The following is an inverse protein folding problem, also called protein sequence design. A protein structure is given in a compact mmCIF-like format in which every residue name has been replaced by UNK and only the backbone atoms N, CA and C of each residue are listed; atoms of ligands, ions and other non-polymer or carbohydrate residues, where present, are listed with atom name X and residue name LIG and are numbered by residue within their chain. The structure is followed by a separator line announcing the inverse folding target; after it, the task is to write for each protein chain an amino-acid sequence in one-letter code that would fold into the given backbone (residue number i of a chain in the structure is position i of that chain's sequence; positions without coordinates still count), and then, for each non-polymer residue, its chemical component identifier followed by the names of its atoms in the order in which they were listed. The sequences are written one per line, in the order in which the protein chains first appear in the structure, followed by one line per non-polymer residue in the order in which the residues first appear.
data_IF_873083282639
#
_entry.id   IF_873083282639
#
_cell.length_a   1.000
_cell.length_b   1.000
_cell.length_c   1.000
_cell.angle_alpha   90.00
_cell.angle_beta   90.00
_cell.angle_gamma   90.00
#
_symmetry.space_group_name_H-M   'P 1'
#
loop_
_entity.id
_entity.type
_entity.pdbx_description
1 polymer ?
#
# COMPACT_ATOMS: atom_id res chain seq x y z
N UNK A 1 -1.31 2.98 11.46
CA UNK A 1 -0.87 3.39 10.19
C UNK A 1 -0.21 2.82 9.25
N UNK A 2 -0.33 2.28 8.33
CA UNK A 2 -0.18 1.10 7.67
C UNK A 2 1.06 1.31 6.05
N UNK A 3 2.28 1.21 6.15
CA UNK A 3 3.20 1.54 4.84
C UNK A 3 3.32 0.37 4.13
N UNK A 4 2.40 0.67 2.85
CA UNK A 4 2.80 -0.38 1.88
C UNK A 4 3.88 -0.41 0.97
N UNK A 5 4.49 -1.04 0.33
CA UNK A 5 5.96 -0.61 -0.49
C UNK A 5 5.43 -1.65 -1.95
N UNK A 6 4.85 -0.82 -2.69
CA UNK A 6 4.83 -1.22 -4.24
C UNK A 6 5.60 -1.54 -4.83
N UNK A 7 6.16 -2.64 -4.92
CA UNK A 7 7.79 -3.49 -5.73
C UNK A 7 6.99 -3.64 -7.38
N UNK A 8 6.24 -2.77 -7.65
CA UNK A 8 5.56 -2.88 -8.93
C UNK A 8 4.60 -3.67 -9.35
N UNK A 9 3.92 -3.93 -8.35
CA UNK A 9 2.96 -5.61 -8.35
C UNK A 9 1.31 -4.79 -8.73
N UNK A 10 1.07 -5.86 -9.59
CA UNK A 10 -0.81 -5.74 -10.06
C UNK A 10 -1.70 -5.62 -9.02
N UNK A 11 -1.13 -6.07 -7.96
CA UNK A 11 -2.08 -6.43 -6.66
C UNK A 11 -2.27 -5.13 -5.36
N UNK A 12 -0.79 -4.56 -5.51
CA UNK A 12 -0.88 -3.35 -4.04
C UNK A 12 -2.02 -3.11 -3.27
N UNK A 13 -2.67 -2.91 -4.17
CA UNK A 13 -4.13 -1.84 -4.13
C UNK A 13 -5.30 -2.39 -3.86
N UNK A 14 -5.17 -3.95 -4.37
CA UNK A 14 -6.14 -4.75 -3.33
C UNK A 14 -5.86 -4.96 -2.14
N UNK A 15 -4.67 -4.94 -1.53
CA UNK A 15 -4.32 -5.64 -0.12
C UNK A 15 -4.62 -3.63 0.76
N UNK A 16 -4.05 -2.26 -0.27
CA UNK A 16 -4.28 -1.18 0.29
C UNK A 16 -6.10 -1.48 0.82
N UNK A 17 -7.11 -1.72 -0.19
CA UNK A 17 -8.49 -1.75 0.06
C UNK A 17 -8.76 -2.86 0.98
N UNK A 18 -8.32 -3.82 1.14
CA UNK A 18 -8.46 -4.35 2.58
C UNK A 18 -8.51 -4.43 3.50
N UNK A 19 -7.07 -3.09 3.77
CA UNK A 19 -6.90 -3.07 4.63
C UNK A 19 -7.70 -1.12 5.33
N UNK A 20 -7.90 -0.89 4.27
CA UNK A 20 -8.96 0.40 4.57
C UNK A 20 -10.40 -0.49 5.35
N UNK A 21 -10.82 -1.43 4.27
CA UNK A 21 -11.97 -2.17 4.67
C UNK A 21 -11.91 -2.18 6.67
N UNK A 22 -10.85 -2.92 6.97
CA UNK A 22 -10.44 -2.99 8.44
C UNK A 22 -10.29 -1.63 9.43
N UNK A 23 -10.70 -0.94 8.14
CA UNK A 23 -9.99 0.27 9.06
C UNK A 23 -9.23 1.42 9.37
N UNK A 24 -8.11 0.22 8.51
CA UNK A 24 -6.59 0.97 8.87
C UNK A 24 -7.06 2.38 7.57
N UNK A 25 -5.35 3.01 7.85
CA UNK A 25 -5.19 4.57 6.66
C UNK A 25 -3.80 3.74 6.23
N UNK A 26 -3.94 2.98 5.23
CA UNK A 26 -2.63 2.60 4.29
C UNK A 26 -2.18 3.83 3.61
N UNK A 27 -0.87 4.18 3.33
CA UNK A 27 0.03 4.53 2.54
C UNK A 27 0.69 3.65 1.58
N UNK A 28 0.70 3.83 -0.14
CA UNK A 28 1.47 3.34 -0.68
C UNK A 28 2.47 4.15 -1.42
N UNK A 29 3.59 3.14 -1.49
CA UNK A 29 5.14 4.02 -1.89
C UNK A 29 5.27 3.32 -2.96
N UNK A 30 6.14 3.66 -4.37
CA UNK A 30 6.97 2.73 -4.90
C UNK A 30 8.12 2.48 -4.05
N UNK A 31 8.66 1.28 -3.90
CA UNK A 31 10.42 0.62 -3.68
C UNK A 31 11.21 1.56 -3.97
N UNK A 32 11.12 2.45 -5.16
CA UNK A 32 12.27 3.23 -5.73
C UNK A 32 11.53 4.97 -5.57
N UNK A 33 11.04 5.13 -5.26
CA UNK A 33 10.48 6.54 -5.33
C UNK A 33 10.41 7.40 -3.86
N UNK A 34 11.21 6.47 -2.55
CA UNK A 34 11.27 7.19 -1.40
C UNK A 34 12.52 7.60 -1.22
N UNK A 35 12.86 9.10 -1.56
CA UNK A 35 13.93 10.05 -1.16
C UNK A 35 13.90 10.35 0.35
#
# INVERSE_FOLDING_TARGET
MVLLIDNYDSFVYNLAQYLGELGWQPVVYRNDKIT
#
